data_IF_448681072163
#
_entry.id   IF_448681072163
#
_cell.length_a   1.000
_cell.length_b   1.000
_cell.length_c   1.000
_cell.angle_alpha   90.00
_cell.angle_beta   90.00
_cell.angle_gamma   90.00
#
_symmetry.space_group_name_H-M   'P 1'
#
loop_
_entity.id
_entity.type
_entity.pdbx_description
1 polymer ?
#
# COMPACT_ATOMS: atom_id res chain seq x y z
N UNK A 1 17.78 -6.97 4.64
CA UNK A 1 18.96 -7.21 3.76
C UNK A 1 18.03 -8.35 2.93
N UNK A 2 17.76 -8.01 1.70
CA UNK A 2 16.97 -8.84 0.41
C UNK A 2 18.01 -9.52 0.26
N UNK A 3 18.28 -11.06 0.14
CA UNK A 3 18.97 -12.27 -0.01
C UNK A 3 18.90 -12.80 -1.53
N UNK A 4 19.21 -12.33 -2.54
CA UNK A 4 19.36 -12.52 -3.80
C UNK A 4 19.76 -14.08 -4.49
N UNK A 5 19.51 -14.88 -4.77
CA UNK A 5 20.42 -15.91 -4.60
C UNK A 5 21.06 -16.40 -5.94
N UNK A 6 21.80 -17.03 -6.35
CA UNK A 6 23.25 -17.30 -7.22
C UNK A 6 22.82 -17.20 -8.62
N UNK A 7 21.55 -18.28 -8.55
CA UNK A 7 21.24 -18.39 -10.08
C UNK A 7 20.04 -16.92 -10.69
N UNK A 8 19.21 -16.45 -9.49
CA UNK A 8 18.51 -15.38 -9.66
C UNK A 8 19.22 -14.32 -10.36
N UNK A 9 20.50 -14.07 -9.33
CA UNK A 9 21.75 -12.78 -9.93
C UNK A 9 21.76 -13.09 -11.26
N UNK A 10 22.22 -14.52 -11.45
CA UNK A 10 22.84 -14.54 -13.10
C UNK A 10 21.82 -14.34 -13.92
N UNK A 11 20.49 -14.74 -13.73
CA UNK A 11 18.99 -14.32 -14.48
C UNK A 11 19.14 -13.02 -14.61
N UNK A 12 18.80 -12.33 -13.54
CA UNK A 12 18.71 -10.66 -13.09
C UNK A 12 19.88 -10.04 -14.47
N UNK A 13 21.01 -10.40 -14.53
CA UNK A 13 22.25 -9.85 -14.91
C UNK A 13 22.12 -10.41 -16.75
N UNK A 14 21.08 -11.02 -16.51
CA UNK A 14 20.95 -11.57 -18.40
C UNK A 14 19.49 -11.03 -18.73
N UNK A 15 18.93 -10.52 -17.71
CA UNK A 15 18.09 -9.64 -18.37
C UNK A 15 17.96 -8.77 -18.48
N UNK A 16 18.76 -7.79 -17.56
CA UNK A 16 19.71 -6.00 -18.01
C UNK A 16 20.71 -6.31 -18.95
N UNK A 17 21.02 -7.07 -19.45
CA UNK A 17 21.73 -7.20 -20.90
C UNK A 17 21.10 -6.79 -21.85
N UNK A 18 19.90 -6.85 -22.09
CA UNK A 18 18.61 -6.29 -22.84
C UNK A 18 18.10 -5.32 -22.52
N UNK A 19 18.35 -4.74 -21.55
CA UNK A 19 17.69 -3.65 -21.46
C UNK A 19 18.97 -2.07 -21.60
N UNK A 20 18.47 -1.05 -21.92
CA UNK A 20 18.88 -0.04 -21.92
C UNK A 20 20.35 0.46 -20.83
N UNK A 21 21.14 1.03 -21.45
CA UNK A 21 22.06 1.63 -20.20
C UNK A 21 21.91 1.95 -19.28
N UNK A 22 22.60 1.70 -18.26
CA UNK A 22 22.34 2.05 -16.47
C UNK A 22 20.61 1.81 -15.59
N UNK A 23 20.08 0.48 -16.67
CA UNK A 23 18.87 0.24 -15.96
C UNK A 23 19.36 -0.52 -14.61
N UNK A 24 18.57 -0.77 -13.68
CA UNK A 24 19.22 -1.50 -12.38
C UNK A 24 17.51 -2.30 -12.42
N UNK A 25 17.88 -2.93 -10.94
CA UNK A 25 16.17 -3.72 -10.67
C UNK A 25 15.85 -2.70 -9.56
N UNK A 26 14.46 -2.38 -9.51
CA UNK A 26 13.90 -2.29 -8.02
C UNK A 26 13.14 -3.09 -7.59
N UNK A 27 13.18 -3.62 -6.15
CA UNK A 27 11.89 -4.43 -5.38
C UNK A 27 11.32 -3.28 -4.67
N UNK A 28 9.63 -3.52 -5.08
CA UNK A 28 8.64 -2.93 -4.22
C UNK A 28 7.75 -3.84 -3.55
N UNK A 29 6.85 -2.86 -2.89
CA UNK A 29 6.03 -3.86 -2.08
C UNK A 29 4.59 -2.72 -2.69
N UNK A 30 3.17 -3.48 -2.70
CA UNK A 30 2.41 -2.83 -2.62
C UNK A 30 1.54 -3.39 -1.24
N UNK A 31 0.76 -2.26 -0.79
CA UNK A 31 0.22 -2.46 0.32
C UNK A 31 0.83 -3.15 1.85
N UNK A 32 2.10 -2.47 2.17
CA UNK A 32 2.78 -3.15 2.90
C UNK A 32 2.05 -3.41 4.14
N UNK A 33 2.41 -4.19 4.96
CA UNK A 33 1.55 -4.74 5.99
C UNK A 33 -0.02 -5.13 6.13
N UNK A 34 -0.52 -5.56 5.03
CA UNK A 34 -1.78 -5.57 4.68
C UNK A 34 -1.86 -7.59 4.47
N UNK A 35 -3.08 -7.92 5.00
CA UNK A 35 -2.85 -9.45 4.04
C UNK A 35 -3.10 -9.63 2.45
N UNK A 36 -3.02 -8.36 1.65
CA UNK A 36 -3.30 -8.25 0.33
C UNK A 36 -1.82 -7.54 0.03
N UNK A 37 -0.72 -7.57 0.72
CA UNK A 37 0.97 -7.31 0.65
C UNK A 37 1.26 -7.93 -0.89
N UNK A 38 1.19 -7.51 -1.92
CA UNK A 38 1.95 -8.23 -2.88
C UNK A 38 3.71 -7.43 -3.27
N UNK A 39 4.26 -8.47 -3.45
CA UNK A 39 5.73 -7.77 -3.52
C UNK A 39 6.23 -8.58 -4.71
N UNK A 40 6.72 -7.35 -5.92
CA UNK A 40 7.24 -7.38 -7.51
C UNK A 40 8.68 -6.71 -7.41
N UNK A 41 9.37 -7.58 -8.27
CA UNK A 41 10.54 -6.41 -9.23
C UNK A 41 10.44 -6.15 -10.50
N UNK A 42 10.91 -5.04 -10.67
CA UNK A 42 10.68 -3.77 -11.79
C UNK A 42 11.74 -3.73 -12.46
N UNK A 43 12.33 -3.12 -13.88
CA UNK A 43 13.19 -2.72 -14.52
C UNK A 43 12.89 -0.86 -13.71
N UNK A 44 14.07 -0.25 -13.32
CA UNK A 44 14.54 0.71 -12.84
C UNK A 44 15.82 1.31 -13.80
N UNK A 45 15.27 2.69 -14.56
CA UNK A 45 16.14 3.16 -15.22
C UNK A 45 16.60 3.90 -14.23
N UNK A 46 17.61 4.76 -14.63
CA UNK A 46 18.31 6.15 -14.19
C UNK A 46 17.51 7.21 -13.54
N UNK A 47 16.51 7.58 -14.47
CA UNK A 47 15.91 9.12 -14.21
C UNK A 47 14.59 8.51 -13.20
N UNK A 48 14.43 7.34 -13.03
CA UNK A 48 13.13 6.71 -12.15
C UNK A 48 14.13 6.84 -10.41
N UNK A 49 14.97 6.52 -10.25
CA UNK A 49 15.41 6.66 -8.79
C UNK A 49 15.19 7.64 -8.17
N UNK A 50 14.71 7.50 -6.97
CA UNK A 50 14.39 8.83 -6.24
C UNK A 50 15.58 8.79 -4.69
N UNK A 51 15.19 9.66 -4.00
CA UNK A 51 16.27 10.21 -3.11
C UNK A 51 15.93 9.46 -1.93
N UNK A 52 14.69 8.75 -2.18
CA UNK A 52 14.36 7.86 -0.78
C UNK A 52 15.06 6.49 -1.08
N UNK A 53 15.33 6.31 -2.39
CA UNK A 53 15.98 4.84 -2.32
C UNK A 53 17.23 4.26 -1.90
N UNK A 54 17.29 3.38 -1.02
CA UNK A 54 18.12 2.37 -0.69
C UNK A 54 18.77 1.84 -1.69
N UNK A 55 20.24 1.91 -1.96
CA UNK A 55 20.74 1.36 -3.07
C UNK A 55 21.51 0.19 -2.37
N UNK A 56 21.10 -1.10 -2.83
CA UNK A 56 21.95 -2.53 -2.66
C UNK A 56 22.66 -2.82 -3.57
N UNK A 57 23.85 -3.21 -3.04
CA UNK A 57 25.06 -3.89 -4.52
C UNK A 57 24.81 -5.32 -4.73
N UNK A 58 24.71 -5.77 -5.65
CA UNK A 58 25.20 -7.03 -5.80
C UNK A 58 26.40 -7.49 -6.79
N UNK A 59 26.21 -8.62 -7.64
CA UNK A 59 27.16 -9.14 -8.03
C UNK A 59 26.40 -8.74 -9.76
N UNK A 60 27.47 -7.41 -10.44
CA UNK A 60 27.34 -7.26 -11.89
C UNK A 60 26.03 -6.32 -12.16
N UNK A 61 25.13 -6.09 -10.95
CA UNK A 61 23.82 -4.92 -10.89
C UNK A 61 23.53 -4.34 -9.47
N UNK A 62 22.52 -3.23 -9.40
CA UNK A 62 22.01 -2.49 -8.12
C UNK A 62 20.72 -2.81 -8.19
N UNK A 63 20.22 -2.80 -6.60
CA UNK A 63 19.28 -2.98 -6.39
C UNK A 63 18.12 -1.87 -5.83
N UNK A 64 17.51 -1.54 -5.91
CA UNK A 64 16.66 -0.25 -5.68
C UNK A 64 15.36 -0.24 -4.72
N UNK A 65 15.79 0.23 -3.96
CA UNK A 65 14.20 -0.07 -2.67
C UNK A 65 13.91 1.31 -1.69
N UNK A 66 12.75 1.45 -1.89
CA UNK A 66 12.29 2.65 -1.07
C UNK A 66 12.41 2.73 0.76
N UNK A 67 13.03 3.49 0.69
CA UNK A 67 13.78 3.37 2.37
C UNK A 67 12.61 3.34 3.43
N UNK A 68 11.17 3.63 2.87
CA UNK A 68 10.11 3.45 3.64
C UNK A 68 9.19 2.10 3.79
N UNK A 69 9.73 1.31 2.85
CA UNK A 69 9.19 -0.26 2.52
C UNK A 69 10.14 -0.97 2.55
N UNK A 70 11.68 -0.71 3.02
CA UNK A 70 12.33 -1.85 3.33
C UNK A 70 12.44 -2.46 4.16
N UNK A 71 11.66 -1.95 5.52
CA UNK A 71 11.34 -2.96 6.72
C UNK A 71 10.45 -4.38 6.30
N UNK A 72 9.50 -3.65 5.41
CA UNK A 72 8.89 -5.23 4.96
C UNK A 72 9.33 -6.56 4.34
N UNK A 73 10.42 -5.78 3.81
CA UNK A 73 11.05 -6.36 2.63
C UNK A 73 12.70 -7.03 3.41
N UNK A 74 11.97 -7.56 4.70
CA UNK A 74 13.31 -8.02 6.10
C UNK A 74 13.45 -9.63 5.53
N UNK A 75 14.17 -9.93 5.52
CA UNK A 75 14.74 -11.50 5.47
C UNK A 75 14.10 -12.03 4.17
N UNK A 76 13.67 -10.87 2.96
CA UNK A 76 12.92 -11.55 1.66
C UNK A 76 13.72 -12.63 0.79
N UNK A 77 13.83 -13.32 0.30
CA UNK A 77 14.48 -13.75 -0.40
C UNK A 77 13.96 -13.67 -1.95
N UNK A 78 14.80 -13.49 -3.34
CA UNK A 78 14.59 -13.79 -4.78
C UNK A 78 15.52 -14.73 -5.07
N UNK A 79 14.62 -15.64 -5.67
CA UNK A 79 14.93 -17.03 -6.17
C UNK A 79 14.51 -17.43 -7.42
N UNK A 80 15.60 -17.93 -8.01
CA UNK A 80 15.25 -18.76 -9.51
C UNK A 80 14.60 -19.94 -9.67
N UNK A 81 12.83 -20.79 -9.37
CA UNK A 81 13.00 -21.95 -9.39
C UNK A 81 12.51 -22.62 -11.06
N UNK A 82 13.97 -23.23 -10.94
CA UNK A 82 13.24 -23.59 -12.77
C UNK A 82 12.73 -25.57 -12.42
N UNK A 83 11.30 -25.69 -13.46
CA UNK A 83 10.69 -26.69 -13.22
C UNK A 83 10.73 -26.89 -14.20
N UNK A 84 9.78 -28.32 -14.86
CA UNK A 84 9.37 -28.55 -15.98
C UNK A 84 9.14 -28.14 -16.94
N UNK A 85 8.57 -26.95 -17.08
CA UNK A 85 7.68 -26.10 -17.90
C UNK A 85 8.79 -24.67 -17.89
N UNK A 86 9.92 -24.45 -17.64
CA UNK A 86 10.12 -23.42 -17.35
C UNK A 86 11.12 -22.68 -15.93
N UNK A 87 11.29 -21.48 -15.77
CA UNK A 87 12.19 -21.56 -14.86
C UNK A 87 11.22 -19.94 -14.45
N UNK A 88 10.82 -19.70 -13.10
CA UNK A 88 10.11 -18.54 -12.60
C UNK A 88 10.73 -18.15 -11.60
N UNK A 89 11.02 -16.43 -11.62
CA UNK A 89 11.65 -15.20 -10.54
C UNK A 89 10.37 -16.10 -9.49
N UNK A 90 10.54 -16.05 -8.00
CA UNK A 90 10.27 -16.26 -6.84
C UNK A 90 10.47 -15.08 -5.88
N UNK A 91 9.68 -14.38 -5.71
CA UNK A 91 9.85 -13.42 -4.27
C UNK A 91 9.37 -13.50 -3.08
N UNK A 92 10.04 -14.35 -2.23
CA UNK A 92 9.50 -14.36 -0.62
C UNK A 92 9.72 -13.76 0.09
N UNK A 93 9.06 -12.94 1.05
CA UNK A 93 8.84 -11.50 2.00
C UNK A 93 8.16 -12.12 2.93
N UNK A 94 8.72 -12.84 3.85
CA UNK A 94 8.04 -13.60 5.57
C UNK A 94 7.45 -12.26 6.22
N UNK A 95 7.48 -10.77 5.96
CA UNK A 95 7.47 -9.95 6.44
C UNK A 95 6.49 -8.89 5.52
N UNK A 96 6.42 -9.14 4.69
CA UNK A 96 5.51 -8.25 3.56
C UNK A 96 4.32 -8.13 4.33
N UNK A 97 3.41 -9.26 4.70
CA UNK A 97 2.09 -8.94 4.94
C UNK A 97 1.86 -8.97 6.96
N UNK A 98 3.02 -8.73 7.76
CA UNK A 98 3.60 -8.87 8.94
C UNK A 98 3.18 -7.42 8.98
N UNK A 99 2.05 -6.75 10.08
CA UNK A 99 2.52 -5.70 10.71
C UNK A 99 3.18 -4.96 11.64
N UNK A 100 4.53 -5.18 10.94
CA UNK A 100 6.07 -4.29 11.58
C UNK A 100 5.74 -3.20 11.58
N UNK A 101 4.94 -1.86 11.44
CA UNK A 101 4.32 -0.89 11.38
C UNK A 101 3.84 -1.01 13.31
N UNK A 102 4.71 -1.44 13.70
CA UNK A 102 4.53 -1.24 15.04
C UNK A 102 5.64 -0.62 15.43
N UNK A 103 6.47 -0.12 14.75
CA UNK A 103 7.87 1.36 15.87
C UNK A 103 7.83 2.85 14.74
N UNK A 104 8.24 2.97 13.53
CA UNK A 104 8.64 3.74 13.33
C UNK A 104 6.97 4.60 12.71
N UNK A 105 6.75 5.44 13.19
CA UNK A 105 6.04 7.07 13.48
C UNK A 105 5.24 6.82 12.05
N UNK A 106 4.35 6.16 11.89
CA UNK A 106 3.09 6.33 11.15
C UNK A 106 2.41 7.07 12.35
N UNK A 107 1.97 8.74 11.92
CA UNK A 107 0.83 9.30 12.78
C UNK A 107 -0.47 8.55 13.08
N UNK A 108 -1.09 8.72 13.70
CA UNK A 108 -2.51 8.31 13.74
C UNK A 108 -3.41 8.15 12.73
N UNK A 109 -3.46 9.92 11.68
CA UNK A 109 -3.93 10.05 10.82
C UNK A 109 -3.59 8.73 9.53
N UNK A 110 -2.15 8.45 9.44
CA UNK A 110 -1.32 7.65 8.51
C UNK A 110 -2.00 6.13 8.17
N UNK A 111 -2.04 6.05 9.73
CA UNK A 111 -2.97 4.60 9.81
C UNK A 111 -4.41 4.68 9.82
N UNK A 112 -5.12 5.51 9.65
CA UNK A 112 -6.47 5.37 9.25
C UNK A 112 -6.40 6.09 8.45
N UNK A 113 -5.74 6.77 7.53
CA UNK A 113 -5.78 6.85 5.74
C UNK A 113 -5.77 6.04 5.15
N UNK A 114 -4.67 4.95 6.11
CA UNK A 114 -4.26 3.37 5.38
C UNK A 114 -5.94 2.54 5.10
N UNK A 115 -6.24 2.40 6.42
CA UNK A 115 -7.08 1.67 6.87
C UNK A 115 -8.83 2.46 5.91
N UNK A 116 -8.69 3.26 5.72
CA UNK A 116 -9.75 3.78 5.04
C UNK A 116 -9.55 3.49 3.86
N UNK A 117 -8.13 3.56 2.88
CA UNK A 117 -8.28 3.33 1.50
C UNK A 117 -7.96 1.83 1.51
N UNK A 118 -7.96 0.81 2.11
CA UNK A 118 -7.71 -1.17 2.05
C UNK A 118 -9.29 -1.47 2.38
N UNK A 119 -9.75 -1.09 3.87
CA UNK A 119 -11.12 -1.88 3.99
C UNK A 119 -12.11 -1.32 4.04
N UNK A 120 -12.16 0.31 3.74
CA UNK A 120 -13.79 0.66 3.38
C UNK A 120 -14.11 1.22 2.17
N UNK A 121 -12.68 2.03 1.70
CA UNK A 121 -12.97 2.77 0.13
C UNK A 121 -13.12 1.21 -0.93
N UNK A 122 -13.16 0.14 -1.08
CA UNK A 122 -13.22 -0.97 -1.71
C UNK A 122 -14.99 -1.18 -1.39
N UNK A 123 -15.21 -1.11 -0.99
CA UNK A 123 -16.54 -1.34 -0.26
C UNK A 123 -17.38 -0.01 -1.21
N UNK A 124 -17.26 0.97 -0.70
CA UNK A 124 -17.57 2.48 -1.18
C UNK A 124 -17.89 2.42 -2.44
N UNK A 125 -16.67 1.85 -3.47
CA UNK A 125 -16.32 2.33 -5.17
C UNK A 125 -17.30 1.30 -5.80
N UNK A 126 -17.82 0.18 -5.01
CA UNK A 126 -18.57 -0.48 -5.41
C UNK A 126 -20.37 0.35 -6.29
N UNK A 127 -20.35 1.35 -5.56
CA UNK A 127 -21.27 1.97 -5.35
C UNK A 127 -20.77 3.53 -5.76
N UNK A 128 -19.84 3.84 -6.22
CA UNK A 128 -19.25 5.11 -7.03
C UNK A 128 -18.58 5.86 -5.57
N UNK A 129 -18.76 5.65 -4.65
CA UNK A 129 -18.74 6.44 -3.79
C UNK A 129 -17.01 6.31 -3.00
N UNK A 130 -16.68 7.39 -2.27
CA UNK A 130 -15.42 7.05 -1.48
C UNK A 130 -15.42 7.98 -0.16
N UNK A 131 -14.41 7.41 1.30
CA UNK A 131 -13.97 8.18 2.10
C UNK A 131 -13.08 8.44 2.19
N UNK A 132 -12.59 9.91 2.33
CA UNK A 132 -11.29 10.34 3.22
C UNK A 132 -10.80 10.64 4.30
N UNK A 133 -9.91 10.87 5.03
CA UNK A 133 -9.89 11.19 6.55
C UNK A 133 -9.48 12.39 6.37
N UNK A 134 -9.95 13.66 7.09
CA UNK A 134 -9.80 14.96 6.82
C UNK A 134 -8.60 15.60 8.03
N UNK A 135 -9.18 14.81 9.47
CA UNK A 135 -7.85 15.68 10.37
C UNK A 135 -8.15 14.48 11.70
N UNK A 136 -7.31 14.54 12.74
CA UNK A 136 -7.84 13.49 14.04
C UNK A 136 -7.43 14.62 14.75
N UNK A 137 -7.91 15.08 15.87
CA UNK A 137 -7.83 16.10 17.29
C UNK A 137 -7.34 15.40 18.01
N UNK A 138 -6.94 16.26 18.86
CA UNK A 138 -6.29 16.00 20.44
C UNK A 138 -7.11 14.97 21.10
N UNK A 139 -8.87 14.93 21.13
CA UNK A 139 -9.30 14.35 21.65
C UNK A 139 -9.51 13.04 20.70
N UNK A 140 -9.12 12.81 19.98
CA UNK A 140 -9.40 11.33 19.29
C UNK A 140 -10.96 11.36 18.49
N UNK A 141 -11.24 12.26 17.84
CA UNK A 141 -12.20 12.59 17.01
C UNK A 141 -11.54 12.75 15.42
N UNK A 142 -11.96 11.96 14.72
CA UNK A 142 -11.85 11.52 13.36
C UNK A 142 -12.48 12.10 12.43
N UNK A 143 -12.09 13.36 11.87
CA UNK A 143 -13.16 14.32 11.10
C UNK A 143 -13.08 13.15 9.62
N UNK A 144 -13.79 12.87 8.83
CA UNK A 144 -13.61 12.04 7.36
C UNK A 144 -15.19 12.84 6.35
N UNK A 145 -14.86 12.81 5.49
CA UNK A 145 -15.32 13.82 4.37
C UNK A 145 -15.39 12.08 3.12
N UNK A 146 -16.98 11.76 2.76
CA UNK A 146 -17.37 11.24 1.81
C UNK A 146 -18.09 11.90 0.55
N UNK A 147 -17.41 11.51 -0.40
CA UNK A 147 -17.31 11.69 -2.17
C UNK A 147 -17.93 10.88 -2.88
N UNK A 148 -18.07 11.42 -4.00
CA UNK A 148 -18.94 10.91 -5.03
C UNK A 148 -20.52 9.98 -5.05
N UNK A 149 -20.84 9.44 -5.25
CA UNK A 149 -22.40 8.51 -4.91
C UNK A 149 -22.81 8.35 -3.17
N UNK A 150 -21.39 8.89 -2.61
CA UNK A 150 -21.84 8.13 -0.98
C UNK A 150 -22.14 9.82 -0.68
N UNK A 151 -21.61 10.89 -1.90
CA UNK A 151 -22.14 12.35 -1.08
C UNK A 151 -24.04 12.80 -1.14
N UNK A 152 -24.42 12.02 -1.59
CA UNK A 152 -25.67 12.51 -2.53
C UNK A 152 -26.98 11.33 -2.41
N UNK A 153 -26.77 10.29 -2.11
CA UNK A 153 -27.97 8.94 -1.49
C UNK A 153 -28.40 9.53 -0.28
N UNK A 154 -29.77 9.82 -0.40
CA UNK A 154 -30.75 10.30 0.86
C UNK A 154 -31.06 8.87 2.17
N UNK A 155 -31.08 8.08 1.84
CA UNK A 155 -30.90 6.98 2.65
C UNK A 155 -29.70 6.27 2.95
N UNK A 156 -28.57 7.03 3.09
CA UNK A 156 -27.49 6.19 3.48
C UNK A 156 -26.61 6.80 4.26
N UNK A 157 -27.02 8.52 4.65
CA UNK A 157 -25.34 8.94 5.34
C UNK A 157 -25.55 8.78 6.49
N UNK A 158 -26.65 8.04 7.23
CA UNK A 158 -26.41 7.30 8.69
C UNK A 158 -26.31 6.21 8.95
N UNK A 159 -26.66 5.37 7.97
CA UNK A 159 -26.27 3.93 7.80
C UNK A 159 -24.82 3.88 7.85
N UNK A 160 -24.50 4.56 6.80
CA UNK A 160 -22.70 4.56 6.11
C UNK A 160 -21.67 4.78 6.92
N UNK A 161 -21.93 6.19 7.67
CA UNK A 161 -21.55 6.68 8.67
C UNK A 161 -21.45 6.26 9.91
N UNK A 162 -22.35 5.18 10.43
CA UNK A 162 -22.09 4.27 11.30
C UNK A 162 -21.53 3.41 11.37
N UNK A 163 -21.54 2.42 9.99
CA UNK A 163 -20.68 1.14 9.59
C UNK A 163 -18.83 1.57 9.80
N UNK A 164 -18.88 2.61 9.07
CA UNK A 164 -17.41 3.50 9.01
C UNK A 164 -16.68 3.56 10.24
N UNK A 165 -17.62 4.38 11.28
CA UNK A 165 -17.28 4.62 12.61
C UNK A 165 -17.31 3.53 13.33
N UNK A 166 -18.18 2.40 13.30
CA UNK A 166 -18.13 1.46 14.09
C UNK A 166 -16.30 0.63 13.57
N UNK A 167 -16.44 0.13 12.66
CA UNK A 167 -15.06 -0.41 12.34
C UNK A 167 -13.73 0.65 12.41
N UNK A 168 -13.80 1.85 12.31
CA UNK A 168 -12.51 2.51 12.83
C UNK A 168 -12.48 2.59 14.20
N UNK A 169 -13.69 2.50 15.21
CA UNK A 169 -13.34 2.46 16.64
C UNK A 169 -12.94 1.08 17.01
N UNK A 170 -13.45 -0.19 16.35
CA UNK A 170 -12.80 -0.97 16.74
C UNK A 170 -11.48 -1.22 16.16
N UNK A 171 -11.18 -0.80 15.12
CA UNK A 171 -9.86 -1.18 14.78
C UNK A 171 -8.40 -0.14 15.12
N UNK A 172 -8.70 1.15 15.57
CA UNK A 172 -8.13 2.17 16.62
C UNK A 172 -8.94 2.12 17.73
N UNK A 173 -8.07 2.14 19.03
CA UNK A 173 -8.24 2.47 20.70
C UNK A 173 -8.13 3.70 20.87
N UNK A 174 -7.36 4.56 19.87
CA UNK A 174 -6.78 5.90 19.57
C UNK A 174 -8.23 7.02 19.16
N UNK A 175 -8.92 6.21 18.78
CA UNK A 175 -10.09 6.83 18.23
C UNK A 175 -11.47 6.87 19.21
N UNK A 176 -11.86 7.91 19.34
CA UNK A 176 -13.51 7.78 20.33
C UNK A 176 -14.20 8.11 19.82
N UNK A 177 -14.46 8.64 18.46
CA UNK A 177 -15.71 9.18 17.85
C UNK A 177 -15.47 9.35 15.96
N UNK A 178 -16.04 9.32 15.17
CA UNK A 178 -16.20 9.81 13.64
C UNK A 178 -17.24 10.91 13.66
N UNK A 179 -16.81 11.84 13.18
CA UNK A 179 -17.31 13.33 12.21
C UNK A 179 -17.38 13.41 10.81
N UNK A 180 -18.20 13.36 10.60
CA UNK A 180 -18.69 13.87 9.54
C UNK A 180 -18.29 15.04 8.55
N UNK A 181 -17.57 15.45 8.28
CA UNK A 181 -17.53 16.98 7.42
C UNK A 181 -18.12 17.28 6.25
N UNK A 182 -18.93 16.42 5.48
CA UNK A 182 -19.46 15.97 4.33
C UNK A 182 -20.44 17.22 4.11
N UNK A 183 -20.49 17.98 3.23
CA UNK A 183 -21.71 19.13 2.97
C UNK A 183 -22.98 18.17 2.26
N UNK A 184 -23.47 17.59 2.94
CA UNK A 184 -24.30 16.87 1.84
C UNK A 184 -25.27 17.40 0.84
N UNK A 185 -24.93 17.92 0.05
CA UNK A 185 -25.89 19.11 -0.74
C UNK A 185 -27.00 17.69 -1.12
N UNK A 186 -28.47 18.07 -0.77
CA UNK A 186 -30.00 17.55 -1.63
C UNK A 186 -29.84 18.04 -3.11
N UNK A 187 -30.14 17.38 -4.21
CA UNK A 187 -29.78 17.49 -5.20
C UNK A 187 -30.16 16.37 -6.51
N UNK A 188 -30.93 16.92 -7.82
CA UNK A 188 -31.73 15.59 -8.08
C UNK A 188 -30.42 14.79 -9.01
N UNK A 189 -29.51 14.75 -8.59
CA UNK A 189 -28.29 13.58 -8.74
C UNK A 189 -28.33 12.22 -8.05
N UNK A 190 -29.52 12.16 -7.42
CA UNK A 190 -29.91 11.15 -6.34
C UNK A 190 -30.82 10.02 -7.78
N UNK A 191 -30.11 9.35 -8.54
CA UNK A 191 -30.47 9.03 -9.38
C UNK A 191 -30.88 7.22 -8.79
N UNK A 192 -31.90 6.97 -9.29
CA UNK A 192 -32.55 6.05 -9.28
C UNK A 192 -31.11 4.30 -9.08
#
# INVERSE_FOLDING_TARGET
MINISKKAQEHFTSLLSNEPENTQIRVFIVNPGTPNAECGVAFCPENEIELSDIQLKYDGFFVYVNKDTISYLKNSVIDLVTDKIGSQLTLKAPYAKNNFSKKVSSSLEEKVKCFLNLEINPQLSMHGGRVELMKIDENGIAAIQFSGGCNGCSMIGSTLKETVEKKLLSSFSEIKKVYDETHHLHGQHSFY
#
